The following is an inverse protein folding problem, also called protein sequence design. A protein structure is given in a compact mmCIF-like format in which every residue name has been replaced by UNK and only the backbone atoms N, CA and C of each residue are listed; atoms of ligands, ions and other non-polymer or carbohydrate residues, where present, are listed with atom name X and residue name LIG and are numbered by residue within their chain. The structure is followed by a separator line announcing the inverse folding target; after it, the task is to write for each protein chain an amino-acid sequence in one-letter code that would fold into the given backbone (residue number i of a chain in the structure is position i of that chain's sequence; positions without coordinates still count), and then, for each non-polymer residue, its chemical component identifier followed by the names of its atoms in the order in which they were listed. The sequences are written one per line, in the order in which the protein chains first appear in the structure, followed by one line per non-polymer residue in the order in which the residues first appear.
data_IF_303727719861
#
_entry.id   IF_303727719861
#
_cell.length_a   1.000
_cell.length_b   1.000
_cell.length_c   1.000
_cell.angle_alpha   90.00
_cell.angle_beta   90.00
_cell.angle_gamma   90.00
#
_symmetry.space_group_name_H-M   'P 1'
#
loop_
_entity.id
_entity.type
_entity.pdbx_description
1 polymer ?
#
# COMPACT_ATOMS: atom_id res chain seq x y z
N UNK A 1 25.45 -7.90 -77.75
CA UNK A 1 25.01 -6.70 -76.45
C UNK A 1 25.71 -7.35 -75.15
N UNK A 2 26.66 -6.53 -74.66
CA UNK A 2 27.39 -6.37 -73.74
C UNK A 2 26.33 -6.63 -72.44
N UNK A 3 27.26 -7.35 -71.39
CA UNK A 3 26.89 -7.54 -70.18
C UNK A 3 26.67 -6.15 -68.90
N UNK A 4 27.27 -5.40 -69.74
CA UNK A 4 27.38 -3.77 -69.17
C UNK A 4 26.00 -3.12 -69.29
N UNK A 5 25.36 -3.41 -70.42
CA UNK A 5 23.71 -2.68 -70.26
C UNK A 5 23.02 -3.42 -69.61
N UNK A 6 22.85 -4.83 -69.74
CA UNK A 6 21.96 -5.68 -68.76
C UNK A 6 21.95 -5.17 -67.31
N UNK A 7 23.14 -5.02 -66.79
CA UNK A 7 23.62 -4.48 -64.91
C UNK A 7 23.19 -2.88 -65.29
N UNK A 8 23.14 -2.14 -66.38
CA UNK A 8 22.70 -0.80 -66.06
C UNK A 8 21.47 -0.97 -66.24
N UNK A 9 20.39 -1.27 -66.67
CA UNK A 9 18.55 -1.97 -67.16
C UNK A 9 18.62 -2.43 -65.64
N UNK A 10 19.36 -3.34 -65.20
CA UNK A 10 18.67 -4.05 -63.83
C UNK A 10 19.06 -2.98 -62.83
N UNK A 11 19.62 -2.21 -62.81
CA UNK A 11 20.76 -1.10 -61.96
C UNK A 11 19.56 0.22 -61.84
N UNK A 12 18.85 0.66 -62.92
CA UNK A 12 17.61 1.36 -63.11
C UNK A 12 16.69 1.32 -62.79
N UNK A 13 15.76 -0.01 -63.21
CA UNK A 13 14.82 -0.63 -62.56
C UNK A 13 15.13 -1.14 -61.14
N UNK A 14 15.89 -1.21 -60.09
CA UNK A 14 15.69 -0.86 -58.74
C UNK A 14 15.85 0.51 -58.16
N UNK A 15 16.47 0.90 -59.01
CA UNK A 15 16.31 2.95 -58.41
C UNK A 15 14.76 2.96 -58.71
N UNK A 16 14.65 3.00 -59.38
CA UNK A 16 12.98 3.28 -59.74
C UNK A 16 11.79 2.37 -59.18
N UNK A 17 12.13 1.52 -58.53
CA UNK A 17 11.38 0.76 -57.40
C UNK A 17 11.01 1.98 -55.87
N UNK A 18 10.08 1.95 -55.73
CA UNK A 18 9.85 2.65 -54.59
C UNK A 18 10.19 1.74 -53.13
N UNK A 19 10.82 2.31 -52.46
CA UNK A 19 11.77 1.44 -51.68
C UNK A 19 10.91 0.74 -50.63
N UNK A 20 9.49 1.15 -50.06
CA UNK A 20 7.95 0.62 -49.88
C UNK A 20 8.00 -0.80 -50.40
N UNK A 21 8.13 -1.06 -51.68
CA UNK A 21 7.95 -2.04 -52.22
C UNK A 21 8.80 -3.34 -51.84
N UNK A 22 9.86 -2.86 -51.30
CA UNK A 22 11.02 -3.62 -50.42
C UNK A 22 10.61 -5.02 -49.55
N UNK A 23 10.93 -6.11 -49.36
CA UNK A 23 10.31 -6.90 -48.65
C UNK A 23 11.74 -6.58 -47.60
N UNK A 24 12.58 -6.55 -47.78
CA UNK A 24 14.08 -6.23 -46.51
C UNK A 24 13.32 -4.98 -45.92
N UNK A 25 12.63 -4.06 -46.18
CA UNK A 25 12.72 -2.64 -45.87
C UNK A 25 10.60 -2.71 -45.04
N UNK A 26 9.96 -3.60 -45.71
CA UNK A 26 8.68 -3.79 -44.82
C UNK A 26 9.38 -4.72 -43.48
N UNK A 27 10.15 -5.82 -43.17
CA UNK A 27 10.89 -6.07 -42.08
C UNK A 27 11.62 -5.13 -41.44
N UNK A 28 12.00 -4.61 -41.86
CA UNK A 28 12.68 -3.36 -41.15
C UNK A 28 11.93 -2.80 -40.12
N UNK A 29 10.95 -2.35 -41.17
CA UNK A 29 9.66 -1.10 -40.55
C UNK A 29 9.15 -2.43 -39.55
N UNK A 30 8.90 -3.50 -39.70
CA UNK A 30 8.16 -4.07 -38.49
C UNK A 30 8.89 -3.97 -37.29
N UNK A 31 10.24 -4.52 -37.54
CA UNK A 31 11.08 -4.57 -36.37
C UNK A 31 10.89 -3.65 -35.94
N UNK A 32 11.40 -2.53 -36.39
CA UNK A 32 11.35 -0.63 -35.21
C UNK A 32 10.38 -0.90 -35.24
N UNK A 33 8.81 -1.12 -35.75
CA UNK A 33 6.99 -1.03 -34.44
C UNK A 33 7.43 -1.83 -33.34
N UNK A 34 8.03 -2.94 -33.36
CA UNK A 34 8.02 -4.00 -32.36
C UNK A 34 9.67 -3.12 -31.09
N UNK A 35 10.46 -2.57 -31.62
CA UNK A 35 11.30 -1.86 -30.78
C UNK A 35 10.95 -0.99 -29.81
N UNK A 36 9.79 0.07 -30.47
CA UNK A 36 9.12 0.93 -30.11
C UNK A 36 7.88 0.59 -29.39
N UNK A 37 7.24 -0.92 -29.64
CA UNK A 37 6.47 -0.89 -28.34
C UNK A 37 7.10 -2.05 -27.25
N UNK A 38 8.26 -2.04 -26.91
CA UNK A 38 8.90 -3.19 -26.46
C UNK A 38 9.66 -1.53 -25.58
N UNK A 39 9.99 -0.57 -26.46
CA UNK A 39 10.29 0.54 -25.49
C UNK A 39 9.23 1.52 -24.54
N UNK A 40 8.28 1.40 -25.18
CA UNK A 40 6.72 1.49 -24.51
C UNK A 40 6.39 0.71 -22.94
N UNK A 41 6.47 -0.59 -23.32
CA UNK A 41 6.61 -1.39 -22.36
C UNK A 41 7.27 -1.15 -20.94
N UNK A 42 8.73 -0.71 -21.52
CA UNK A 42 9.97 -0.85 -20.64
C UNK A 42 9.70 0.54 -19.60
N UNK A 43 9.17 1.36 -20.51
CA UNK A 43 8.77 2.91 -20.18
C UNK A 43 8.00 2.65 -19.37
N UNK A 44 6.63 1.93 -18.90
CA UNK A 44 5.55 1.16 -18.49
C UNK A 44 5.86 1.20 -16.80
N UNK A 45 6.82 -0.20 -17.19
CA UNK A 45 7.45 -1.36 -15.84
C UNK A 45 8.30 -0.50 -14.86
N UNK A 46 9.03 0.40 -15.51
CA UNK A 46 10.27 1.52 -15.37
C UNK A 46 9.01 2.76 -13.96
N UNK A 47 7.99 2.73 -14.62
CA UNK A 47 7.10 4.14 -14.01
C UNK A 47 6.14 2.96 -12.69
N UNK A 48 5.92 1.52 -13.04
CA UNK A 48 5.27 1.03 -12.23
C UNK A 48 6.38 0.84 -11.13
N UNK A 49 7.36 0.74 -11.28
CA UNK A 49 8.64 0.01 -10.43
C UNK A 49 8.68 0.94 -9.67
N UNK A 50 8.94 2.69 -10.30
CA UNK A 50 8.71 3.77 -9.02
C UNK A 50 7.95 4.40 -8.62
N UNK A 51 6.43 3.78 -8.87
CA UNK A 51 5.25 3.90 -7.65
C UNK A 51 5.76 2.61 -6.47
N UNK A 52 5.76 1.63 -7.04
CA UNK A 52 6.00 0.11 -5.84
C UNK A 52 7.35 1.06 -5.03
N UNK A 53 8.26 1.78 -5.41
CA UNK A 53 9.37 1.84 -4.71
C UNK A 53 8.72 3.16 -3.33
N UNK A 54 8.10 4.13 -4.36
CA UNK A 54 7.31 5.05 -3.51
C UNK A 54 6.33 4.50 -2.69
N UNK A 55 5.82 3.26 -2.51
CA UNK A 55 4.86 2.69 -1.99
C UNK A 55 5.62 2.09 -0.72
N UNK A 56 6.76 1.08 -1.02
CA UNK A 56 7.92 1.22 -0.02
C UNK A 56 8.36 2.08 0.88
N UNK A 57 9.01 2.53 0.19
CA UNK A 57 9.44 4.17 1.12
C UNK A 57 8.37 4.44 2.25
N UNK A 58 7.11 4.62 2.06
CA UNK A 58 6.29 4.76 2.52
C UNK A 58 5.90 4.09 3.53
N UNK A 59 6.20 2.13 3.40
CA UNK A 59 6.09 1.36 4.26
C UNK A 59 7.36 1.57 5.13
N UNK A 60 8.30 1.87 4.89
CA UNK A 60 9.68 2.15 5.67
C UNK A 60 9.44 3.60 6.70
N UNK A 61 8.73 4.51 6.48
CA UNK A 61 8.50 5.29 7.65
C UNK A 61 7.13 4.99 8.02
N UNK A 62 6.46 4.45 7.73
CA UNK A 62 4.90 3.70 8.93
C UNK A 62 6.14 2.56 9.92
N UNK A 63 7.04 2.18 9.58
CA UNK A 63 8.18 0.82 10.41
C UNK A 63 8.83 1.94 10.97
N UNK A 64 9.29 2.93 10.67
CA UNK A 64 10.20 3.91 11.54
C UNK A 64 8.86 4.91 12.43
N UNK A 65 8.03 4.77 12.13
CA UNK A 65 6.72 5.35 12.77
C UNK A 65 6.59 4.40 13.81
N UNK A 66 6.52 3.24 13.52
CA UNK A 66 5.67 2.02 14.96
C UNK A 66 7.25 2.07 15.66
N UNK A 67 8.09 1.74 15.67
CA UNK A 67 9.50 2.12 15.90
C UNK A 67 9.79 3.03 16.43
N UNK A 68 9.54 4.28 16.66
CA UNK A 68 9.38 5.66 17.19
C UNK A 68 8.09 5.29 18.07
N UNK A 69 6.86 5.00 17.97
CA UNK A 69 6.12 4.31 18.76
C UNK A 69 6.13 3.75 19.79
N UNK A 70 7.04 2.48 19.98
CA UNK A 70 7.04 1.52 20.60
C UNK A 70 8.19 1.96 21.22
N UNK A 71 9.44 2.79 21.28
CA UNK A 71 10.38 3.31 21.91
C UNK A 71 9.49 4.09 22.76
N UNK A 72 8.95 4.59 22.31
CA UNK A 72 8.16 6.03 23.23
C UNK A 72 6.93 5.36 24.10
N UNK A 73 6.38 3.76 23.93
CA UNK A 73 5.30 3.04 24.50
C UNK A 73 5.78 3.52 25.96
N UNK A 74 6.43 3.60 26.91
CA UNK A 74 6.39 4.01 28.57
C UNK A 74 5.70 5.38 28.29
N UNK A 75 6.05 6.05 27.71
CA UNK A 75 5.32 7.79 27.21
C UNK A 75 4.34 7.95 27.58
N UNK A 76 4.18 7.13 26.23
CA UNK A 76 2.31 7.00 25.46
C UNK A 76 1.87 6.36 26.77
N UNK A 77 1.92 5.59 27.67
CA UNK A 77 1.09 4.97 28.85
C UNK A 77 1.57 5.68 30.30
N UNK A 78 2.39 6.82 30.33
CA UNK A 78 2.37 7.25 31.24
C UNK A 78 1.45 8.87 30.82
N UNK A 79 1.60 8.93 29.42
CA UNK A 79 0.50 10.16 28.79
C UNK A 79 -0.61 9.62 29.21
N UNK A 80 -1.27 8.81 28.65
CA UNK A 80 -2.35 7.71 28.51
C UNK A 80 -3.05 7.92 30.08
N UNK A 81 -2.35 7.08 31.21
CA UNK A 81 -2.35 6.62 32.67
C UNK A 81 -2.92 7.96 32.98
N UNK A 82 -1.89 9.43 32.95
CA UNK A 82 -2.00 10.43 33.46
C UNK A 82 -3.42 11.16 32.86
N UNK A 83 -3.65 11.44 31.77
CA UNK A 83 -4.89 12.05 31.11
C UNK A 83 -5.79 11.12 31.85
N UNK A 84 -6.00 9.89 31.63
CA UNK A 84 -7.22 8.82 32.20
C UNK A 84 -6.60 9.11 33.63
N UNK A 85 -6.40 9.44 34.84
CA UNK A 85 -6.62 9.48 35.94
C UNK A 85 -7.00 11.18 35.78
N UNK A 86 -6.53 12.33 35.14
CA UNK A 86 -7.23 13.18 34.80
C UNK A 86 -8.83 13.68 34.46
N UNK A 87 -9.16 12.45 33.58
CA UNK A 87 -10.14 12.26 33.11
C UNK A 87 -11.03 11.85 34.24
N UNK A 88 -10.97 10.42 34.95
CA UNK A 88 -11.11 10.04 35.87
C UNK A 88 -11.62 10.98 36.94
N UNK A 89 -10.73 11.77 37.73
CA UNK A 89 -11.54 12.81 38.37
C UNK A 89 -12.29 13.74 38.82
N UNK A 90 -12.41 13.69 37.33
CA UNK A 90 -13.54 14.49 36.76
C UNK A 90 -14.74 13.54 36.87
N UNK A 91 -14.77 12.41 36.05
CA UNK A 91 -15.86 11.86 36.33
C UNK A 91 -16.33 10.58 37.58
N UNK A 92 -15.70 10.98 38.03
CA UNK A 92 -15.79 10.13 39.87
C UNK A 92 -16.63 10.64 40.43
N UNK A 93 -17.23 11.98 40.33
CA UNK A 93 -18.32 12.59 41.34
C UNK A 93 -19.59 11.65 40.16
N UNK A 94 -19.51 11.35 39.19
CA UNK A 94 -20.75 11.08 38.51
C UNK A 94 -20.52 9.73 39.41
N UNK A 95 -21.64 9.21 39.89
CA UNK A 95 -21.50 7.56 40.03
C UNK A 95 -22.67 7.36 39.01
N UNK A 96 -22.81 6.41 37.77
CA UNK A 96 -23.46 6.05 36.65
C UNK A 96 -23.92 4.62 37.43
N UNK A 97 -25.01 5.01 38.02
CA UNK A 97 -25.60 4.03 38.87
C UNK A 97 -26.38 3.16 37.54
N UNK A 98 -26.59 2.27 36.99
CA UNK A 98 -26.99 1.81 36.16
C UNK A 98 -27.77 0.83 36.37
N UNK A 99 -29.12 0.68 36.38
CA UNK A 99 -30.13 -0.56 36.86
C UNK A 99 -30.22 -1.42 36.00
N UNK A 100 -29.34 -2.53 36.45
CA UNK A 100 -29.09 -4.19 35.80
C UNK A 100 -30.66 -4.86 36.01
N UNK A 101 -31.29 -4.29 37.08
CA UNK A 101 -32.48 -5.08 37.41
C UNK A 101 -33.39 -5.03 36.10
N UNK A 102 -33.54 -4.18 35.66
CA UNK A 102 -33.76 -4.00 34.56
C UNK A 102 -33.60 -4.99 32.83
N UNK A 103 -32.71 -5.40 33.06
CA UNK A 103 -31.96 -6.35 31.74
C UNK A 103 -32.20 -7.51 32.33
N UNK A 104 -32.84 -8.13 33.75
CA UNK A 104 -33.06 -9.39 34.22
C UNK A 104 -32.12 -10.21 34.97
N UNK A 105 -30.90 -9.15 35.25
CA UNK A 105 -29.31 -9.68 35.72
C UNK A 105 -29.34 -9.59 37.00
N UNK A 106 -29.33 -10.24 37.99
CA UNK A 106 -28.98 -9.73 39.18
C UNK A 106 -27.44 -9.92 39.39
N UNK A 107 -26.80 -8.73 39.45
CA UNK A 107 -25.68 -8.70 39.54
C UNK A 107 -24.94 -9.56 40.76
N UNK A 108 -26.22 -8.49 41.84
CA UNK A 108 -25.37 -9.75 43.21
C UNK A 108 -24.86 -10.96 43.32
N UNK A 109 -25.90 -11.78 42.30
CA UNK A 109 -25.64 -13.14 41.99
C UNK A 109 -24.26 -13.53 41.01
N UNK A 110 -24.48 -12.75 40.19
CA UNK A 110 -23.08 -12.77 39.27
C UNK A 110 -21.74 -12.32 39.91
N UNK A 111 -21.54 -11.76 41.22
CA UNK A 111 -20.37 -11.27 41.29
C UNK A 111 -20.12 -12.26 42.35
N UNK A 112 -20.92 -12.84 43.12
CA UNK A 112 -20.44 -13.54 44.13
C UNK A 112 -20.24 -14.83 43.60
N UNK A 113 -20.64 -15.09 42.45
CA UNK A 113 -20.40 -16.54 41.42
C UNK A 113 -18.55 -16.29 41.05
N UNK A 114 -18.28 -14.89 40.69
CA UNK A 114 -16.86 -14.86 40.57
C UNK A 114 -16.11 -13.98 40.62
N UNK A 115 -14.65 -14.63 41.85
CA UNK A 115 -14.14 -14.29 42.63
C UNK A 115 -13.05 -13.27 41.81
N UNK A 116 -12.91 -13.17 40.73
CA UNK A 116 -11.87 -12.11 39.87
C UNK A 116 -13.36 -10.69 39.98
N UNK A 117 -14.75 -10.86 39.99
CA UNK A 117 -15.29 -9.73 39.62
C UNK A 117 -15.48 -8.95 41.53
N UNK A 118 -15.59 -10.30 42.35
CA UNK A 118 -15.49 -9.83 43.94
C UNK A 118 -14.17 -8.72 44.21
N UNK A 119 -13.41 -9.65 43.86
CA UNK A 119 -12.07 -8.43 44.33
C UNK A 119 -12.07 -7.09 43.36
N UNK A 120 -12.55 -6.86 41.96
CA UNK A 120 -13.21 -5.60 41.80
C UNK A 120 -14.07 -4.49 42.02
N UNK A 121 -14.79 -5.64 42.92
CA UNK A 121 -15.84 -4.85 43.54
C UNK A 121 -15.58 -4.66 45.31
N UNK A 122 -15.17 -4.98 45.93
CA UNK A 122 -14.06 -4.62 46.93
C UNK A 122 -13.03 -3.40 47.06
N UNK A 123 -12.42 -3.45 45.34
CA UNK A 123 -11.51 -2.11 45.67
C UNK A 123 -12.09 -1.38 44.78
N UNK A 124 -13.42 -1.41 44.58
CA UNK A 124 -14.34 0.22 44.33
C UNK A 124 -14.01 0.25 42.75
N UNK A 125 -13.78 -0.78 42.06
CA UNK A 125 -13.27 -0.64 40.26
C UNK A 125 -14.87 -0.86 39.76
N UNK A 126 -15.41 -1.30 40.62
CA UNK A 126 -17.24 -1.71 39.53
C UNK A 126 -18.09 -0.73 40.98
#
# INVERSE_FOLDING_TARGET
MTISQVTHDSMTEFQAKPVEENIDYAALMHHKLHLERKLEQQRHFTQQLHLLYAELGKSHNYDEFINVLTENRPLLREIFTLEGSKMRNRTLKQKVDVDWSKYGLDISEYICDNEELWGLFEDGLL
#
